data_IF_364627182310
#
_entry.id   IF_364627182310
#
_cell.length_a   1.000
_cell.length_b   1.000
_cell.length_c   1.000
_cell.angle_alpha   90.00
_cell.angle_beta   90.00
_cell.angle_gamma   90.00
#
_symmetry.space_group_name_H-M   'P 1'
#
loop_
_entity.id
_entity.type
_entity.pdbx_description
1 polymer ?
#
# COMPACT_ATOMS: atom_id res chain seq x y z
N UNK A 1 -24.03 -6.81 -14.89
CA UNK A 1 -24.29 -5.83 -13.57
C UNK A 1 -23.03 -6.80 -12.66
N UNK A 2 -22.62 -5.86 -11.31
CA UNK A 2 -21.78 -6.59 -10.34
C UNK A 2 -22.62 -7.14 -9.78
N UNK A 3 -22.42 -9.07 -9.04
CA UNK A 3 -23.29 -9.13 -8.24
C UNK A 3 -24.06 -8.48 -7.11
N UNK A 4 -22.93 -7.26 -6.10
CA UNK A 4 -23.65 -6.94 -5.29
C UNK A 4 -25.02 -5.74 -5.37
N UNK A 5 -24.16 -4.93 -7.17
CA UNK A 5 -25.41 -4.21 -7.98
C UNK A 5 -27.29 -4.72 -8.06
N UNK A 6 -26.54 -6.12 -8.33
CA UNK A 6 -28.11 -6.86 -8.86
C UNK A 6 -28.83 -7.12 -7.89
N UNK A 7 -28.22 -7.05 -6.23
CA UNK A 7 -29.15 -7.60 -5.45
C UNK A 7 -29.45 -6.41 -4.92
N UNK A 8 -28.83 -5.28 -4.84
CA UNK A 8 -29.14 -3.82 -4.38
C UNK A 8 -30.26 -3.49 -5.10
N UNK A 9 -30.32 -3.79 -6.99
CA UNK A 9 -30.93 -3.18 -7.61
C UNK A 9 -32.82 -4.00 -7.35
N UNK A 10 -32.51 -5.41 -6.97
CA UNK A 10 -33.80 -6.60 -7.09
C UNK A 10 -34.35 -5.69 -5.80
N UNK A 11 -33.58 -5.37 -4.80
CA UNK A 11 -33.92 -4.96 -3.30
C UNK A 11 -34.91 -3.69 -3.53
N UNK A 12 -34.08 -2.92 -4.25
CA UNK A 12 -34.98 -1.80 -4.61
C UNK A 12 -35.95 -1.50 -5.03
N UNK A 13 -36.11 -2.56 -6.29
CA UNK A 13 -37.85 -3.05 -6.84
C UNK A 13 -38.57 -4.06 -6.13
N UNK A 14 -38.11 -4.41 -5.87
CA UNK A 14 -39.12 -5.80 -5.39
C UNK A 14 -39.20 -5.89 -3.69
N UNK A 15 -38.86 -5.04 -3.15
CA UNK A 15 -38.31 -5.15 -1.44
C UNK A 15 -37.82 -6.44 -1.05
N UNK A 16 -36.95 -7.67 -2.16
CA UNK A 16 -36.62 -8.73 -1.31
C UNK A 16 -35.27 -8.58 -2.00
N UNK A 17 -33.99 -8.80 -1.32
CA UNK A 17 -32.64 -9.20 -1.86
C UNK A 17 -32.52 -10.01 -3.18
N UNK A 18 -33.22 -11.19 -2.91
CA UNK A 18 -32.71 -12.61 -4.10
C UNK A 18 -31.20 -12.61 -4.10
N UNK A 19 -30.66 -12.92 -3.04
CA UNK A 19 -29.38 -13.10 -3.36
C UNK A 19 -28.81 -14.61 -3.70
N UNK A 20 -29.53 -15.42 -2.75
CA UNK A 20 -29.45 -16.81 -3.28
C UNK A 20 -30.34 -16.73 -4.76
N UNK A 21 -31.00 -16.69 -5.03
CA UNK A 21 -31.30 -16.81 -6.19
C UNK A 21 -30.26 -16.02 -7.53
N UNK A 22 -29.91 -14.91 -7.24
CA UNK A 22 -28.60 -14.21 -8.30
C UNK A 22 -27.33 -15.71 -7.93
N UNK A 23 -26.82 -15.52 -6.72
CA UNK A 23 -25.73 -16.38 -6.14
C UNK A 23 -26.51 -18.21 -7.67
N UNK A 24 -27.57 -18.82 -7.41
CA UNK A 24 -27.72 -19.94 -8.16
C UNK A 24 -27.44 -19.44 -9.64
N UNK A 25 -27.96 -18.54 -9.97
CA UNK A 25 -27.92 -18.38 -11.66
C UNK A 25 -26.19 -17.88 -12.15
N UNK A 26 -25.81 -17.57 -11.19
CA UNK A 26 -24.47 -17.12 -11.46
C UNK A 26 -23.26 -18.50 -11.11
N UNK A 27 -23.63 -19.51 -10.37
CA UNK A 27 -23.10 -20.37 -9.64
C UNK A 27 -22.15 -21.08 -10.48
N UNK A 28 -22.27 -20.95 -12.20
CA UNK A 28 -21.16 -21.81 -12.98
C UNK A 28 -20.12 -20.75 -13.45
N UNK A 29 -20.27 -19.77 -12.81
CA UNK A 29 -18.82 -18.87 -12.94
C UNK A 29 -17.66 -19.31 -12.01
N UNK A 30 -17.11 -20.28 -12.76
CA UNK A 30 -15.79 -20.75 -11.71
C UNK A 30 -14.88 -20.21 -11.47
N UNK A 31 -14.86 -19.11 -10.03
CA UNK A 31 -13.23 -18.20 -10.29
C UNK A 31 -12.41 -18.31 -10.09
N UNK A 32 -11.90 -20.03 -9.30
CA UNK A 32 -10.65 -20.24 -9.66
C UNK A 32 -10.55 -20.68 -10.55
N UNK A 33 -11.13 -21.67 -11.86
CA UNK A 33 -10.61 -21.96 -13.22
C UNK A 33 -10.51 -20.49 -14.10
N UNK A 34 -10.82 -19.61 -13.59
CA UNK A 34 -11.11 -18.12 -14.00
C UNK A 34 -9.50 -17.57 -14.01
N UNK A 35 -9.29 -17.63 -12.70
CA UNK A 35 -7.61 -17.14 -12.60
C UNK A 35 -6.56 -17.52 -12.77
N UNK A 36 -6.83 -19.16 -12.81
CA UNK A 36 -5.57 -20.22 -13.37
C UNK A 36 -5.91 -20.06 -14.71
N UNK A 37 -6.82 -19.70 -15.58
CA UNK A 37 -6.59 -19.76 -17.00
C UNK A 37 -6.16 -18.32 -17.41
N UNK A 38 -6.34 -16.87 -16.24
CA UNK A 38 -5.69 -15.35 -16.87
C UNK A 38 -4.44 -16.01 -16.66
N UNK A 39 -4.00 -16.49 -15.79
CA UNK A 39 -2.50 -17.03 -15.37
C UNK A 39 -1.80 -17.59 -16.45
N UNK A 40 -2.38 -18.49 -17.17
CA UNK A 40 -1.68 -19.19 -18.17
C UNK A 40 -2.38 -18.78 -19.40
N UNK A 41 -1.50 -18.04 -20.69
CA UNK A 41 -1.51 -17.94 -21.70
C UNK A 41 -2.51 -18.75 -22.61
N UNK A 42 -2.55 -20.16 -22.31
CA UNK A 42 -3.67 -21.07 -22.65
C UNK A 42 -5.20 -20.90 -22.53
N UNK A 43 -5.46 -20.48 -24.16
CA UNK A 43 -6.90 -20.52 -24.80
C UNK A 43 -7.85 -19.62 -24.70
N UNK A 44 -8.41 -18.95 -25.41
CA UNK A 44 -9.66 -17.94 -25.30
C UNK A 44 -10.33 -18.07 -24.26
N UNK A 45 -10.23 -17.13 -23.29
CA UNK A 45 -11.19 -17.02 -22.00
C UNK A 45 -12.31 -15.91 -21.87
N UNK A 46 -13.61 -16.86 -22.12
CA UNK A 46 -14.65 -15.96 -22.48
C UNK A 46 -15.34 -16.10 -20.99
N UNK A 47 -15.63 -15.05 -20.25
CA UNK A 47 -15.91 -14.56 -19.41
C UNK A 47 -17.65 -15.06 -19.20
N UNK A 48 -18.31 -14.69 -20.57
CA UNK A 48 -19.48 -15.21 -20.42
C UNK A 48 -19.99 -16.56 -20.56
N UNK A 49 -19.08 -17.53 -20.50
CA UNK A 49 -19.36 -18.88 -20.88
C UNK A 49 -20.38 -19.19 -19.68
N UNK A 50 -20.24 -18.78 -18.47
CA UNK A 50 -21.29 -19.68 -17.97
C UNK A 50 -22.91 -19.07 -17.60
N UNK A 51 -22.97 -18.35 -18.75
CA UNK A 51 -24.52 -17.26 -18.97
C UNK A 51 -25.36 -17.91 -19.68
N UNK A 52 -24.54 -19.44 -20.67
CA UNK A 52 -25.83 -20.21 -22.11
C UNK A 52 -26.21 -21.44 -20.53
N UNK A 53 -25.87 -21.36 -19.49
CA UNK A 53 -26.22 -22.46 -18.39
C UNK A 53 -27.81 -21.76 -18.05
N UNK A 54 -27.51 -20.76 -17.63
CA UNK A 54 -29.32 -20.29 -16.56
C UNK A 54 -29.50 -18.75 -16.79
N UNK A 55 -28.87 -18.07 -17.54
CA UNK A 55 -28.83 -16.87 -18.12
C UNK A 55 -30.16 -16.39 -19.53
N UNK A 56 -31.16 -17.78 -18.87
CA UNK A 56 -32.31 -18.18 -20.52
C UNK A 56 -33.67 -17.89 -19.79
N UNK A 57 -34.30 -18.08 -20.79
CA UNK A 57 -35.92 -18.21 -19.77
C UNK A 57 -36.34 -19.23 -19.63
N UNK A 58 -35.91 -20.64 -20.78
CA UNK A 58 -35.95 -21.63 -20.19
C UNK A 58 -35.29 -22.37 -18.98
N UNK A 59 -34.86 -21.30 -17.96
CA UNK A 59 -34.10 -21.77 -17.00
C UNK A 59 -35.06 -21.69 -15.41
N UNK A 60 -36.20 -20.61 -15.48
CA UNK A 60 -37.15 -20.11 -15.32
C UNK A 60 -37.79 -21.53 -14.25
N UNK A 61 -38.17 -22.38 -14.92
CA UNK A 61 -38.81 -23.43 -14.28
C UNK A 61 -38.09 -23.98 -13.25
N UNK A 62 -36.79 -23.82 -13.67
CA UNK A 62 -35.45 -25.15 -12.73
C UNK A 62 -35.31 -23.89 -11.70
N UNK A 63 -35.60 -22.47 -11.90
CA UNK A 63 -35.59 -21.79 -10.46
C UNK A 63 -36.53 -21.71 -9.68
N UNK A 64 -38.04 -21.59 -10.39
CA UNK A 64 -38.84 -21.93 -9.41
C UNK A 64 -38.81 -23.04 -8.81
N UNK A 65 -38.44 -24.49 -9.06
CA UNK A 65 -38.49 -25.33 -8.24
C UNK A 65 -37.41 -25.39 -7.62
N UNK A 66 -36.30 -25.04 -7.85
CA UNK A 66 -34.83 -25.15 -6.36
C UNK A 66 -35.48 -24.06 -4.94
N UNK A 67 -36.07 -23.26 -5.48
CA UNK A 67 -36.50 -22.15 -4.33
C UNK A 67 -37.89 -22.60 -4.14
N UNK A 68 -38.62 -23.78 -4.18
CA UNK A 68 -39.84 -24.27 -3.43
C UNK A 68 -39.83 -24.69 -2.28
N UNK A 69 -40.66 -23.38 -1.67
CA UNK A 69 -40.68 -23.45 -0.38
C UNK A 69 -39.72 -21.88 0.78
N UNK A 70 -39.02 -21.39 -0.13
CA UNK A 70 -37.88 -20.12 0.50
C UNK A 70 -39.26 -18.51 0.03
N UNK A 71 -39.31 -18.68 -1.32
CA UNK A 71 -39.90 -17.95 -2.24
C UNK A 71 -41.40 -18.26 -2.60
N UNK A 72 -41.71 -17.29 -3.26
CA UNK A 72 -43.32 -17.47 -3.66
C UNK A 72 -42.96 -17.74 -5.52
N UNK A 73 -43.71 -18.36 -6.30
CA UNK A 73 -43.33 -18.32 -7.86
C UNK A 73 -43.11 -17.50 -8.24
N UNK A 74 -43.61 -16.40 -8.17
CA UNK A 74 -43.59 -14.50 -8.87
C UNK A 74 -42.99 -14.07 -7.95
N UNK A 75 -41.96 -14.34 -6.64
CA UNK A 75 -40.92 -13.31 -5.92
C UNK A 75 -39.53 -14.01 -7.20
N UNK A 76 -39.75 -15.89 -7.32
CA UNK A 76 -38.22 -16.24 -7.75
C UNK A 76 -38.22 -15.45 -9.38
N UNK A 77 -39.72 -15.70 -10.07
CA UNK A 77 -39.74 -15.14 -11.40
C UNK A 77 -39.30 -13.31 -11.31
N UNK A 78 -39.52 -12.64 -10.49
CA UNK A 78 -39.61 -11.10 -10.92
C UNK A 78 -37.90 -11.09 -10.55
N UNK A 79 -37.54 -11.94 -9.44
CA UNK A 79 -35.88 -11.78 -9.15
C UNK A 79 -35.22 -12.28 -10.42
N UNK A 80 -35.41 -13.54 -11.06
CA UNK A 80 -34.61 -13.81 -12.11
C UNK A 80 -34.87 -13.34 -13.55
N UNK A 81 -36.14 -12.84 -13.54
CA UNK A 81 -36.68 -11.71 -15.37
C UNK A 81 -35.79 -10.32 -14.65
N UNK A 82 -35.72 -10.14 -13.60
CA UNK A 82 -34.71 -8.78 -13.68
C UNK A 82 -33.09 -9.19 -13.18
N UNK A 83 -32.72 -10.03 -13.15
CA UNK A 83 -31.19 -10.23 -13.19
C UNK A 83 -30.75 -10.50 -14.72
N UNK A 84 -32.00 -11.08 -15.52
CA UNK A 84 -31.53 -11.17 -17.20
C UNK A 84 -31.30 -10.01 -17.59
N UNK A 85 -32.62 -9.15 -17.30
CA UNK A 85 -32.87 -7.94 -17.70
C UNK A 85 -31.57 -7.32 -17.68
N UNK A 86 -31.16 -6.92 -16.33
CA UNK A 86 -29.96 -5.72 -15.98
C UNK A 86 -28.66 -6.82 -16.42
N UNK A 87 -28.53 -7.99 -16.87
CA UNK A 87 -27.33 -7.98 -17.65
C UNK A 87 -27.46 -7.95 -19.07
N UNK A 88 -28.67 -7.93 -19.68
CA UNK A 88 -28.91 -7.68 -21.64
C UNK A 88 -29.92 -6.42 -21.87
N UNK A 89 -29.40 -5.35 -21.06
CA UNK A 89 -30.13 -3.70 -21.15
C UNK A 89 -31.82 -4.15 -21.45
N UNK A 90 -32.35 -4.80 -20.83
CA UNK A 90 -34.10 -5.32 -20.49
C UNK A 90 -34.33 -6.31 -21.19
N UNK A 91 -33.51 -6.53 -22.14
CA UNK A 91 -33.85 -8.11 -23.03
C UNK A 91 -33.38 -9.13 -22.57
N UNK A 92 -34.50 -10.46 -22.51
CA UNK A 92 -34.17 -11.45 -21.96
C UNK A 92 -34.52 -12.68 -22.74
N UNK A 93 -32.74 -13.20 -22.92
CA UNK A 93 -32.71 -14.86 -23.52
C UNK A 93 -33.36 -15.88 -23.73
N UNK A 94 -33.58 -16.31 -24.88
CA UNK A 94 -33.74 -17.32 -25.04
C UNK A 94 -32.36 -18.48 -25.56
N UNK A 95 -32.79 -19.51 -24.88
CA UNK A 95 -31.67 -20.32 -24.95
C UNK A 95 -30.70 -20.73 -26.10
N UNK A 96 -31.44 -20.53 -27.07
CA UNK A 96 -30.78 -20.19 -28.60
C UNK A 96 -29.92 -18.92 -28.91
N UNK A 97 -30.19 -17.85 -28.31
CA UNK A 97 -29.79 -16.76 -28.48
C UNK A 97 -28.24 -17.21 -28.21
N UNK A 98 -28.08 -18.03 -27.18
CA UNK A 98 -26.01 -18.35 -26.94
C UNK A 98 -25.28 -19.18 -28.23
N UNK A 99 -26.23 -19.23 -29.26
CA UNK A 99 -25.82 -20.01 -30.68
C UNK A 99 -25.74 -19.02 -31.43
N UNK A 100 -26.35 -17.97 -31.40
CA UNK A 100 -26.61 -16.87 -32.70
C UNK A 100 -25.71 -15.88 -32.63
N UNK A 101 -25.29 -15.76 -33.68
CA UNK A 101 -23.89 -14.45 -33.56
C UNK A 101 -24.11 -13.25 -33.56
N UNK A 102 -25.39 -13.05 -34.10
CA UNK A 102 -25.65 -11.37 -33.64
C UNK A 102 -26.03 -11.01 -32.26
N UNK A 103 -26.48 -11.64 -31.40
CA UNK A 103 -26.45 -11.92 -29.83
C UNK A 103 -25.22 -11.99 -29.10
N UNK A 104 -24.20 -12.96 -29.84
CA UNK A 104 -23.01 -12.93 -28.92
C UNK A 104 -22.04 -11.61 -29.80
N UNK A 105 -22.39 -11.47 -30.16
CA UNK A 105 -21.78 -9.85 -31.00
C UNK A 105 -22.04 -8.53 -29.94
N UNK A 106 -23.30 -8.33 -30.09
CA UNK A 106 -24.17 -7.37 -29.32
C UNK A 106 -23.50 -7.83 -27.99
N UNK A 107 -23.99 -9.13 -27.19
CA UNK A 107 -23.58 -8.68 -25.70
C UNK A 107 -23.02 -9.19 -25.12
N UNK A 108 -22.04 -10.75 -25.92
CA UNK A 108 -20.93 -11.44 -24.98
C UNK A 108 -20.05 -10.64 -25.99
N UNK A 109 -19.40 -9.64 -26.29
CA UNK A 109 -18.14 -9.12 -26.84
C UNK A 109 -17.11 -9.80 -26.68
N UNK A 110 -16.29 -11.12 -27.31
CA UNK A 110 -15.53 -11.67 -27.66
C UNK A 110 -14.18 -11.03 -26.92
N UNK A 111 -13.27 -10.80 -25.93
CA UNK A 111 -12.28 -9.93 -25.33
C UNK A 111 -11.31 -11.03 -26.44
N UNK A 112 -10.78 -9.90 -27.45
CA UNK A 112 -10.18 -10.45 -28.31
C UNK A 112 -8.66 -10.12 -27.83
N UNK A 113 -7.72 -11.37 -28.29
CA UNK A 113 -6.29 -10.64 -27.93
C UNK A 113 -5.30 -9.46 -28.14
N UNK A 114 -6.12 -8.91 -29.16
CA UNK A 114 -5.80 -7.59 -28.77
C UNK A 114 -6.53 -6.64 -27.61
N UNK A 115 -7.31 -6.53 -27.14
CA UNK A 115 -8.01 -6.35 -25.84
C UNK A 115 -7.26 -6.61 -24.83
N UNK A 116 -6.96 -8.09 -24.67
CA UNK A 116 -5.87 -8.36 -23.63
C UNK A 116 -4.57 -7.97 -23.79
N UNK A 117 -4.14 -8.22 -24.50
CA UNK A 117 -2.66 -7.27 -24.87
C UNK A 117 -2.78 -5.54 -25.01
N UNK A 118 -3.80 -4.54 -25.32
CA UNK A 118 -4.06 -3.42 -24.57
C UNK A 118 -4.01 -3.54 -23.15
N UNK A 119 -4.82 -4.17 -22.47
CA UNK A 119 -4.91 -3.85 -21.36
C UNK A 119 -3.83 -4.43 -20.05
N UNK A 120 -2.89 -5.56 -20.92
CA UNK A 120 -1.63 -5.52 -20.13
C UNK A 120 -0.58 -4.78 -20.58
N UNK A 121 -0.71 -3.81 -21.50
CA UNK A 121 0.19 -2.85 -21.41
C UNK A 121 -0.23 -1.46 -20.92
N UNK A 122 -1.68 -1.50 -20.17
CA UNK A 122 -1.78 -0.40 -19.54
C UNK A 122 -2.00 -1.06 -18.19
N UNK A 123 -1.85 -2.02 -17.79
CA UNK A 123 -1.21 -2.77 -16.58
C UNK A 123 0.17 -2.50 -16.02
N UNK A 124 0.89 -3.03 -17.10
CA UNK A 124 2.68 -2.47 -17.53
C UNK A 124 2.92 -0.85 -16.88
N UNK A 125 2.01 -0.22 -17.49
CA UNK A 125 2.27 1.37 -17.73
C UNK A 125 1.82 1.68 -16.10
N UNK A 126 0.66 1.44 -15.44
CA UNK A 126 0.36 1.78 -14.02
C UNK A 126 1.01 1.38 -13.32
N UNK A 127 2.05 0.05 -13.29
CA UNK A 127 2.34 -0.30 -12.50
C UNK A 127 3.45 0.25 -12.25
N UNK A 128 4.79 0.67 -13.62
CA UNK A 128 5.72 1.10 -13.59
C UNK A 128 5.13 2.54 -12.30
N UNK A 129 4.28 3.53 -13.19
CA UNK A 129 3.97 4.79 -12.83
C UNK A 129 3.69 4.42 -10.77
N UNK A 130 3.28 3.80 -10.64
CA UNK A 130 2.71 3.54 -8.90
C UNK A 130 3.98 3.35 -8.28
N UNK A 131 5.10 2.56 -8.65
CA UNK A 131 6.61 2.19 -8.68
C UNK A 131 7.24 3.71 -8.12
N UNK A 132 7.27 4.41 -9.31
CA UNK A 132 8.00 5.41 -9.74
C UNK A 132 7.53 6.30 -7.84
N UNK A 133 5.91 6.47 -8.12
CA UNK A 133 5.52 7.25 -7.28
C UNK A 133 5.63 7.54 -6.11
N UNK A 134 5.27 5.80 -5.35
CA UNK A 134 5.79 4.75 -4.11
C UNK A 134 7.17 5.63 -3.79
N UNK A 135 8.25 4.78 -4.60
CA UNK A 135 9.95 5.49 -4.41
C UNK A 135 10.01 7.19 -4.04
N UNK A 136 9.50 7.71 -4.95
CA UNK A 136 9.40 9.50 -4.72
C UNK A 136 8.81 10.12 -3.55
N UNK A 137 7.82 9.51 -3.12
CA UNK A 137 6.78 9.81 -1.68
C UNK A 137 7.62 9.26 -0.59
N UNK A 138 8.39 7.86 -0.46
CA UNK A 138 8.71 7.50 0.76
C UNK A 138 10.24 7.58 0.88
N UNK A 139 11.23 7.19 -0.46
CA UNK A 139 12.28 7.02 0.18
C UNK A 139 13.70 8.50 -0.11
N UNK A 140 12.59 9.83 -0.68
CA UNK A 140 13.44 10.60 -0.79
C UNK A 140 12.80 11.72 0.24
N UNK A 141 12.07 11.62 0.88
CA UNK A 141 11.75 12.20 2.18
C UNK A 141 12.86 11.47 3.09
N UNK A 142 13.19 10.53 2.99
CA UNK A 142 13.87 9.67 4.05
C UNK A 142 15.44 9.88 3.74
N UNK A 143 15.62 9.92 2.71
CA UNK A 143 17.42 10.40 2.15
C UNK A 143 17.28 11.73 2.63
N UNK A 144 16.35 12.79 2.64
CA UNK A 144 16.96 14.01 2.60
C UNK A 144 17.00 14.44 4.26
N UNK A 145 16.32 13.67 5.17
CA UNK A 145 16.23 13.81 6.65
C UNK A 145 18.24 13.58 6.91
N UNK A 146 18.64 12.19 6.12
CA UNK A 146 19.57 11.65 6.44
C UNK A 146 20.99 12.71 6.14
N UNK A 147 20.65 13.59 4.73
CA UNK A 147 21.76 14.40 4.39
C UNK A 147 21.38 15.56 5.03
N UNK A 148 20.49 16.01 5.67
CA UNK A 148 20.21 17.08 6.42
C UNK A 148 20.98 16.82 7.50
N UNK A 149 20.88 15.74 8.29
CA UNK A 149 21.47 15.58 10.06
C UNK A 149 22.85 15.39 9.87
N UNK A 150 23.04 14.80 8.75
CA UNK A 150 24.60 14.32 8.42
C UNK A 150 25.67 15.81 8.08
N UNK A 151 24.84 16.28 7.25
CA UNK A 151 25.25 18.40 7.11
C UNK A 151 25.24 18.79 8.58
N UNK A 152 24.05 18.54 9.17
CA UNK A 152 24.16 19.41 10.57
C UNK A 152 25.39 18.94 11.71
N UNK A 153 25.72 17.76 11.49
CA UNK A 153 26.67 17.30 12.31
C UNK A 153 28.25 17.81 11.75
N UNK A 154 28.42 17.62 10.61
CA UNK A 154 29.68 18.11 10.53
C UNK A 154 29.61 19.69 10.25
N UNK A 155 28.60 20.41 10.15
CA UNK A 155 28.99 21.63 9.92
C UNK A 155 28.47 22.33 11.30
N UNK A 156 27.98 21.91 12.03
CA UNK A 156 27.39 22.65 12.94
C UNK A 156 27.87 21.82 14.60
N UNK A 157 27.85 20.91 14.89
CA UNK A 157 27.76 19.89 16.21
C UNK A 157 29.73 19.71 16.18
N UNK A 158 30.23 19.32 15.26
CA UNK A 158 31.44 18.87 15.04
C UNK A 158 32.22 20.31 15.67
N UNK A 159 32.51 21.42 14.79
CA UNK A 159 33.05 22.56 14.93
C UNK A 159 32.84 23.44 16.63
N UNK A 160 31.38 23.58 16.68
CA UNK A 160 31.28 23.63 18.45
C UNK A 160 31.80 22.74 19.71
N UNK A 161 32.08 21.85 19.31
CA UNK A 161 32.70 20.77 20.27
C UNK A 161 34.21 21.01 20.51
N UNK A 162 34.62 21.31 18.66
CA UNK A 162 36.08 21.63 18.75
C UNK A 162 35.95 23.04 19.45
N UNK A 163 35.55 23.73 19.48
CA UNK A 163 35.74 25.16 20.12
C UNK A 163 35.78 25.14 21.45
N UNK A 164 34.22 23.95 22.05
CA UNK A 164 34.56 24.04 23.33
C UNK A 164 35.38 23.14 24.41
N UNK A 165 36.16 22.00 23.43
CA UNK A 165 37.11 21.72 24.05
C UNK A 165 38.91 22.23 23.97
N UNK A 166 38.86 23.05 23.51
CA UNK A 166 39.80 24.13 22.82
C UNK A 166 39.65 24.96 24.27
N UNK A 167 38.62 25.93 24.70
CA UNK A 167 38.48 26.75 25.09
C UNK A 167 38.80 26.43 27.03
N UNK A 168 38.28 25.10 27.24
CA UNK A 168 38.28 24.18 27.80
C UNK A 168 39.92 23.92 28.40
N UNK A 169 41.03 23.41 27.26
CA UNK A 169 42.36 22.64 27.39
C UNK A 169 43.27 24.34 27.42
N UNK A 170 42.58 25.60 26.85
CA UNK A 170 42.91 27.01 27.26
C UNK A 170 43.18 27.30 29.03
N UNK A 171 42.02 26.89 29.21
CA UNK A 171 41.56 27.28 30.64
C UNK A 171 42.47 26.52 31.77
N UNK A 172 42.66 25.09 31.33
CA UNK A 172 42.72 24.04 32.70
C UNK A 172 44.72 24.33 32.33
N UNK A 173 45.27 24.80 31.10
CA UNK A 173 46.37 25.11 31.28
C UNK A 173 46.71 26.19 32.05
N UNK A 174 45.93 27.27 31.68
CA UNK A 174 46.48 28.60 32.65
C UNK A 174 45.84 28.52 34.07
N UNK A 175 45.12 27.74 34.99
CA UNK A 175 44.81 26.94 35.68
C UNK A 175 45.69 26.76 36.25
N UNK A 176 46.27 25.62 35.75
CA UNK A 176 47.51 24.77 36.34
C UNK A 176 49.06 25.78 36.08
N UNK A 177 49.22 26.66 35.61
CA UNK A 177 50.77 27.72 35.50
C UNK A 177 50.27 28.77 36.70
N UNK A 178 48.82 29.25 36.83
CA UNK A 178 48.22 30.21 37.73
C UNK A 178 48.75 29.13 38.77
N UNK A 179 48.71 28.06 39.52
CA UNK A 179 48.60 27.40 40.86
C UNK A 179 49.96 26.83 41.08
N UNK A 180 50.80 26.68 39.99
CA UNK A 180 52.50 26.32 39.99
C UNK A 180 52.92 28.11 40.11
N UNK A 181 52.52 29.07 39.55
CA UNK A 181 53.05 30.04 40.09
C UNK A 181 52.92 30.71 41.21
N UNK A 182 51.86 30.20 41.89
CA UNK A 182 51.55 30.91 43.31
C UNK A 182 52.13 30.02 44.09
N UNK A 183 52.33 28.70 44.00
CA UNK A 183 53.36 27.83 44.30
C UNK A 183 54.70 28.41 45.02
N UNK A 184 55.23 28.67 43.54
CA UNK A 184 56.87 29.21 43.60
C UNK A 184 56.79 30.67 44.45
N UNK A 185 55.96 31.10 44.10
CA UNK A 185 55.62 32.65 45.01
C UNK A 185 55.62 32.68 46.07
N UNK A 186 54.42 32.31 46.06
CA UNK A 186 54.63 31.40 47.70
C UNK A 186 56.05 30.82 48.78
N UNK A 187 56.60 29.99 48.47
CA UNK A 187 58.20 29.19 48.51
C UNK A 187 58.80 30.87 48.72
N UNK A 188 59.29 31.26 47.44
CA UNK A 188 59.82 32.73 47.14
C UNK A 188 59.82 33.83 48.14
N UNK A 189 58.54 34.01 48.94
CA UNK A 189 58.12 35.32 49.25
C UNK A 189 58.63 35.00 51.14
N UNK A 190 58.33 33.07 51.20
CA UNK A 190 58.53 33.03 52.41
C UNK A 190 60.08 32.75 52.84
N UNK A 191 60.62 32.84 51.90
CA UNK A 191 62.62 32.33 51.93
C UNK A 191 62.98 33.95 52.40
N UNK A 192 62.14 35.25 51.31
CA UNK A 192 62.57 36.38 51.80
C UNK A 192 62.31 36.91 53.10
N UNK A 193 60.88 36.04 53.67
CA UNK A 193 60.49 36.55 55.04
C UNK A 193 61.42 36.08 56.51
N UNK A 194 61.69 34.88 56.18
CA UNK A 194 61.88 33.46 57.26
C UNK A 194 63.65 33.55 57.27
N UNK A 195 64.30 34.37 55.89
CA UNK A 195 66.14 33.76 56.19
C UNK A 195 66.31 32.52 55.76
N UNK A 196 65.58 31.90 54.76
CA UNK A 196 65.37 30.49 54.15
C UNK A 196 66.42 30.22 53.29
N UNK A 197 67.55 29.25 52.83
CA UNK A 197 68.16 28.85 51.90
C UNK A 197 67.67 28.80 50.76
N UNK A 198 68.15 29.42 49.47
CA UNK A 198 67.50 29.46 48.47
C UNK A 198 67.32 28.23 48.12
N UNK A 199 67.68 27.08 48.09
CA UNK A 199 68.12 25.68 47.91
C UNK A 199 67.25 24.86 48.08
N UNK A 200 67.15 25.14 49.60
CA UNK A 200 66.09 24.53 50.45
C UNK A 200 64.54 24.76 49.55
N UNK A 201 64.11 26.02 49.89
CA UNK A 201 63.43 26.54 49.45
C UNK A 201 62.59 25.54 47.62
N UNK A 202 63.73 25.90 46.68
CA UNK A 202 63.29 25.44 45.39
C UNK A 202 62.86 23.64 45.57
N UNK A 203 63.68 22.74 46.40
CA UNK A 203 63.58 21.98 46.33
C UNK A 203 62.17 21.01 47.09
N UNK A 204 61.87 22.12 48.13
CA UNK A 204 59.75 21.87 48.62
C UNK A 204 59.15 21.97 48.28
N UNK A 205 59.40 23.37 46.66
CA UNK A 205 58.47 23.38 45.87
C UNK A 205 58.43 22.58 45.01
N UNK A 206 59.39 21.44 44.27
CA UNK A 206 59.26 20.92 43.74
C UNK A 206 58.72 19.30 43.70
N UNK A 207 58.56 18.90 45.18
CA UNK A 207 58.15 17.89 45.45
C UNK A 207 56.40 17.80 46.43
#
# INVERSE_FOLDING_TARGET
MKFEEHVEHTKKLYGVSGRDIHSWIDNFYDREKIQKLSASNAVAFNPYDHRRHRHHKQALPEAVKEFEGEYTAEVVKAVFEQHLQDDYDGYIPDKSDFTDQDFLERYHKRFTIADTEQRERLKQRIRRRDRFQFLLRFILPSLLVLVIVSATISVVVIPFFREQLMEQKKETIRELTHESWQILDYWYNRTLSEGLDEKTAALRAMD
#
